data_IF_087085289499
#
_entry.id   IF_087085289499
#
_cell.length_a   1.000
_cell.length_b   1.000
_cell.length_c   1.000
_cell.angle_alpha   90.00
_cell.angle_beta   90.00
_cell.angle_gamma   90.00
#
_symmetry.space_group_name_H-M   'P 1'
#
loop_
_entity.id
_entity.type
_entity.pdbx_description
1 polymer ?
#
# COMPACT_ATOMS: atom_id res chain seq x y z
N UNK A 1 11.57 -11.33 -1.50
CA UNK A 1 10.93 -10.49 -0.71
C UNK A 1 9.21 -11.31 -0.16
N UNK A 2 8.53 -10.80 1.03
CA UNK A 2 7.39 -11.21 1.12
C UNK A 2 6.48 -10.13 0.56
N UNK A 3 4.97 -10.53 0.05
CA UNK A 3 4.35 -9.51 -0.66
C UNK A 3 3.50 -8.82 0.84
N UNK A 4 3.41 -9.24 1.94
CA UNK A 4 3.20 -8.73 2.57
C UNK A 4 3.68 -7.40 3.67
N UNK A 5 5.25 -7.42 3.36
CA UNK A 5 6.27 -6.64 3.66
C UNK A 5 6.13 -5.62 2.72
N UNK A 6 5.77 -5.54 1.56
CA UNK A 6 5.66 -4.74 0.12
C UNK A 6 4.34 -3.61 0.82
N UNK A 7 3.11 -4.28 1.20
CA UNK A 7 1.93 -4.14 1.11
C UNK A 7 1.98 -3.42 2.83
N UNK A 8 2.87 -3.36 3.57
CA UNK A 8 2.86 -2.74 5.16
C UNK A 8 4.02 -1.80 4.86
N UNK A 9 4.96 -1.44 3.55
CA UNK A 9 5.46 -0.21 3.48
C UNK A 9 4.25 0.34 2.48
N UNK A 10 3.80 0.28 1.36
CA UNK A 10 3.03 0.61 0.90
C UNK A 10 1.83 1.40 1.92
N UNK A 11 1.35 0.95 2.76
CA UNK A 11 0.65 1.52 3.93
C UNK A 11 0.91 2.70 4.64
N UNK A 12 2.57 3.37 4.40
CA UNK A 12 2.98 3.78 5.03
C UNK A 12 3.14 5.48 4.06
N UNK A 13 2.36 5.13 2.70
CA UNK A 13 2.40 6.14 1.76
C UNK A 13 0.88 6.72 1.86
N UNK A 14 0.79 7.71 2.55
CA UNK A 14 -0.66 8.92 2.86
C UNK A 14 -1.10 9.36 1.30
N UNK A 15 -2.33 9.47 0.74
CA UNK A 15 -2.97 9.71 -0.27
C UNK A 15 -3.17 11.15 -0.13
N UNK A 16 -2.28 11.95 -0.86
CA UNK A 16 -2.64 13.83 -1.11
C UNK A 16 -4.11 14.09 -0.71
N UNK A 17 -4.11 14.97 0.68
CA UNK A 17 -5.46 15.48 0.51
C UNK A 17 -6.12 14.56 1.47
N UNK A 18 -5.67 13.34 1.92
CA UNK A 18 -6.66 12.54 2.66
C UNK A 18 -5.50 11.85 3.79
N UNK A 19 -5.95 11.54 4.88
CA UNK A 19 -5.30 10.93 5.93
C UNK A 19 -4.91 9.36 5.76
N UNK A 20 -5.87 9.25 5.09
CA UNK A 20 -6.02 7.79 4.45
C UNK A 20 -4.50 7.14 3.78
N UNK A 21 -4.18 5.72 3.74
CA UNK A 21 -2.79 5.33 3.05
C UNK A 21 -3.61 4.64 1.19
N UNK A 22 -2.61 4.68 0.41
CA UNK A 22 -3.00 4.47 -0.65
C UNK A 22 -3.53 2.93 -0.56
N UNK A 23 -3.56 2.38 0.07
CA UNK A 23 -3.60 0.37 0.26
C UNK A 23 -5.12 0.54 0.43
N UNK A 24 -5.30 1.47 1.72
CA UNK A 24 -6.69 1.55 2.41
C UNK A 24 -7.91 2.21 1.30
N UNK A 25 -7.70 3.32 0.55
CA UNK A 25 -8.05 3.59 -0.85
C UNK A 25 -8.50 2.35 -1.52
N UNK A 26 -7.93 1.32 -1.64
CA UNK A 26 -7.83 0.64 -2.86
C UNK A 26 -7.13 0.60 -3.79
N UNK A 27 -6.22 1.50 -3.79
CA UNK A 27 -5.51 1.47 -5.22
C UNK A 27 -4.68 0.97 -5.48
N UNK A 28 -4.32 -0.08 -4.59
CA UNK A 28 -3.76 -0.93 -4.38
C UNK A 28 -4.20 -2.40 -5.02
N UNK A 29 -4.25 -4.05 -5.87
CA UNK A 29 -4.92 -4.59 -6.00
C UNK A 29 -4.47 -5.85 -6.53
N UNK A 30 -3.05 -5.27 -5.89
CA UNK A 30 -1.97 -6.90 -6.73
C UNK A 30 -0.59 -6.54 -6.33
N UNK A 31 -0.23 -6.81 -5.16
CA UNK A 31 1.56 -6.80 -4.93
C UNK A 31 2.27 -8.42 -4.80
N UNK A 32 2.99 -8.63 -6.01
CA UNK A 32 3.74 -9.58 -6.50
C UNK A 32 4.78 -8.94 -5.94
N UNK A 33 5.88 -10.17 -5.16
CA UNK A 33 6.99 -9.77 -4.83
C UNK A 33 7.92 -11.27 -5.25
N UNK A 34 8.44 -10.85 -5.74
CA UNK A 34 10.08 -12.00 -6.60
C UNK A 34 10.75 -12.50 -5.45
#
# INVERSE_FOLDING_TARGET
MTPEKVVDALKQVKYPGFDRDIVSFGLVKNVQAA
#
